data_IF_199964589970
#
_entry.id   IF_199964589970
#
_cell.length_a   1.000
_cell.length_b   1.000
_cell.length_c   1.000
_cell.angle_alpha   90.00
_cell.angle_beta   90.00
_cell.angle_gamma   90.00
#
_symmetry.space_group_name_H-M   'P 1'
#
loop_
_entity.id
_entity.type
_entity.pdbx_description
1 polymer ?
#
# COMPACT_ATOMS: atom_id res chain seq x y z
N UNK A 1 6.58 -5.96 -14.71
CA UNK A 1 5.87 -6.18 -13.37
C UNK A 1 5.57 -5.12 -12.61
N UNK A 2 6.19 -4.03 -12.63
CA UNK A 2 5.99 -2.69 -12.29
C UNK A 2 4.22 -2.26 -12.40
N UNK A 3 4.41 -1.96 -13.58
CA UNK A 3 3.00 -1.53 -14.06
C UNK A 3 1.73 -1.76 -13.62
N UNK A 4 1.89 -3.65 -13.33
CA UNK A 4 0.77 -4.39 -13.35
C UNK A 4 0.21 -3.95 -11.29
N UNK A 5 1.23 -3.65 -11.08
CA UNK A 5 1.34 -3.23 -9.45
C UNK A 5 0.50 -2.06 -9.41
N UNK A 6 0.74 -1.20 -9.60
CA UNK A 6 0.42 0.54 -10.12
C UNK A 6 -1.08 0.04 -10.74
N UNK A 7 -1.35 -0.35 -11.84
CA UNK A 7 -2.41 -0.73 -12.57
C UNK A 7 -3.71 -1.18 -11.10
N UNK A 8 -3.02 -2.07 -10.95
CA UNK A 8 -4.07 -2.58 -9.22
C UNK A 8 -4.35 -1.62 -8.32
N UNK A 9 -3.38 -0.37 -8.20
CA UNK A 9 -3.67 0.75 -6.89
C UNK A 9 -4.80 1.48 -7.33
N UNK A 10 -4.57 1.92 -9.18
CA UNK A 10 -5.32 2.67 -9.41
C UNK A 10 -6.76 2.42 -9.66
N UNK A 11 -7.03 1.29 -10.03
CA UNK A 11 -8.39 0.29 -9.87
C UNK A 11 -9.02 0.55 -8.18
N UNK A 12 -8.27 0.71 -7.29
CA UNK A 12 -9.06 1.16 -5.58
C UNK A 12 -8.58 2.69 -5.07
N UNK A 13 -8.38 3.57 -6.29
CA UNK A 13 -8.48 4.97 -6.23
C UNK A 13 -9.27 5.39 -6.06
N UNK A 14 -9.49 7.13 -5.74
CA UNK A 14 -11.29 7.20 -4.76
C UNK A 14 -12.26 7.15 -6.52
N UNK A 15 -13.42 6.35 -6.23
CA UNK A 15 -14.70 6.58 -6.94
C UNK A 15 -14.38 5.62 -7.51
N UNK A 16 -14.10 4.22 -7.50
CA UNK A 16 -14.02 3.28 -8.34
C UNK A 16 -14.26 2.28 -7.10
N UNK A 17 -15.30 1.00 -8.03
CA UNK A 17 -15.51 -0.37 -6.72
C UNK A 17 -14.30 -1.03 -7.19
N UNK A 18 -13.62 -1.75 -6.09
CA UNK A 18 -12.33 -2.05 -6.35
C UNK A 18 -12.82 -3.99 -6.81
N UNK A 19 -11.53 -4.28 -7.46
CA UNK A 19 -12.35 -5.34 -7.58
C UNK A 19 -11.77 -6.61 -6.54
N UNK A 20 -12.81 -8.10 -6.64
CA UNK A 20 -12.44 -8.90 -5.70
C UNK A 20 -11.09 -9.85 -5.68
N UNK A 21 -9.97 -9.15 -6.00
CA UNK A 21 -8.96 -9.72 -6.19
C UNK A 21 -7.75 -9.83 -4.91
N UNK A 22 -8.40 -8.82 -4.09
CA UNK A 22 -7.80 -8.09 -3.01
C UNK A 22 -7.05 -9.20 -1.91
N UNK A 23 -7.73 -10.25 -1.38
CA UNK A 23 -7.02 -11.20 -0.95
C UNK A 23 -5.90 -11.98 -1.64
N UNK A 24 -5.65 -12.20 -2.81
CA UNK A 24 -4.72 -12.67 -3.38
C UNK A 24 -3.80 -11.90 -3.62
N UNK A 25 -3.90 -10.68 -3.94
CA UNK A 25 -2.90 -9.96 -3.94
C UNK A 25 -2.18 -9.25 -2.59
N UNK A 26 -2.91 -9.03 -1.32
CA UNK A 26 -1.82 -8.88 -0.54
C UNK A 26 -1.41 -10.48 -0.26
N UNK A 27 -1.76 -11.81 -0.29
CA UNK A 27 -1.14 -12.59 -0.27
C UNK A 27 0.29 -12.95 -0.87
N UNK A 28 0.04 -11.87 -2.47
CA UNK A 28 1.24 -12.23 -2.85
C UNK A 28 2.84 -11.02 -2.69
N UNK A 29 1.89 -9.72 -2.13
CA UNK A 29 2.89 -8.89 -1.44
C UNK A 29 3.45 -9.16 -0.13
N UNK A 30 2.39 -10.33 0.57
CA UNK A 30 3.22 -10.49 1.96
C UNK A 30 4.25 -11.47 1.64
N UNK A 31 4.17 -12.18 0.62
CA UNK A 31 5.40 -13.79 0.27
C UNK A 31 6.57 -13.07 -0.44
N UNK A 32 6.12 -11.90 -1.28
CA UNK A 32 7.70 -11.28 -1.78
C UNK A 32 8.07 -9.89 -1.66
N UNK A 33 7.47 -9.14 -1.28
CA UNK A 33 7.39 -7.96 -1.79
C UNK A 33 8.94 -7.23 -1.62
N UNK A 34 9.35 -7.65 -0.11
CA UNK A 34 11.23 -7.27 0.23
C UNK A 34 12.10 -8.23 -0.62
N UNK A 35 11.53 -8.87 -1.40
CA UNK A 35 12.47 -9.58 -2.56
C UNK A 35 12.77 -9.08 -3.68
N UNK A 36 11.75 -7.99 -3.93
CA UNK A 36 11.80 -7.84 -5.22
C UNK A 36 12.35 -6.76 -5.63
N UNK A 37 12.63 -6.16 -7.29
CA UNK A 37 13.74 -4.96 -7.36
C UNK A 37 12.85 -3.77 -6.97
N UNK A 38 13.43 -2.49 -6.59
CA UNK A 38 13.17 -1.62 -5.88
C UNK A 38 11.79 -0.69 -6.44
N UNK A 39 11.85 -0.90 -7.71
CA UNK A 39 10.72 -0.20 -8.92
C UNK A 39 9.11 -1.10 -8.45
N UNK A 40 9.46 -2.21 -8.66
CA UNK A 40 8.30 -3.39 -8.11
C UNK A 40 7.82 -3.62 -6.79
N UNK A 41 8.66 -3.21 -6.20
CA UNK A 41 8.88 -3.14 -4.38
C UNK A 41 7.59 -1.94 -4.06
N UNK A 42 8.53 -0.77 -4.51
CA UNK A 42 7.16 0.40 -4.31
C UNK A 42 5.79 0.46 -5.09
N UNK A 43 5.44 -0.15 -6.06
CA UNK A 43 4.81 -0.67 -6.28
C UNK A 43 3.61 -1.29 -5.97
N UNK A 44 4.02 -2.51 -5.08
CA UNK A 44 3.51 -2.92 -4.09
C UNK A 44 2.96 -3.10 -3.01
N UNK A 45 4.29 -1.66 -2.42
CA UNK A 45 3.98 -1.10 -1.21
C UNK A 45 2.52 0.01 -1.59
N UNK A 46 2.50 0.74 -2.61
CA UNK A 46 1.66 1.88 -2.99
C UNK A 46 0.32 0.56 -3.19
N UNK A 47 0.59 0.12 -3.81
CA UNK A 47 -1.11 -1.16 -3.84
C UNK A 47 -1.71 -1.28 -2.63
N UNK A 48 -0.88 -1.82 -1.87
CA UNK A 48 -1.08 -2.13 -0.42
C UNK A 48 -1.48 -0.88 0.54
N UNK A 49 -1.20 -0.09 0.10
CA UNK A 49 -1.64 1.18 0.92
C UNK A 49 -2.41 1.94 0.35
N UNK A 50 -3.08 1.86 -0.81
CA UNK A 50 -5.08 2.28 -0.95
C UNK A 50 -5.86 1.15 -0.90
N UNK A 51 -5.46 -0.16 -0.99
CA UNK A 51 -6.32 -0.92 -0.21
C UNK A 51 -6.38 -0.63 1.17
N UNK A 52 -5.50 -0.36 2.12
CA UNK A 52 -5.73 -0.01 3.42
C UNK A 52 -6.34 1.25 3.59
N UNK A 53 -6.26 2.19 2.57
CA UNK A 53 -6.60 3.34 2.79
C UNK A 53 -8.55 3.08 2.37
N UNK A 54 -8.82 2.53 1.48
CA UNK A 54 -10.19 2.68 1.26
C UNK A 54 -11.28 1.04 1.46
N UNK A 55 -10.30 0.20 1.63
CA UNK A 55 -11.08 -0.94 2.52
C UNK A 55 -10.76 -1.58 3.93
N UNK A 56 -11.33 -0.49 5.02
CA UNK A 56 -10.92 -0.78 5.96
C UNK A 56 -11.09 -2.39 6.45
N UNK A 57 -12.08 -3.35 6.02
CA UNK A 57 -11.60 -4.74 6.19
C UNK A 57 -10.13 -5.45 5.93
N UNK A 58 -9.45 -4.79 5.52
CA UNK A 58 -7.71 -4.89 5.18
C UNK A 58 -7.33 -4.09 5.37
N UNK A 59 -7.41 -3.22 6.84
CA UNK A 59 -6.26 -2.09 6.72
C UNK A 59 -5.45 -2.67 7.75
N UNK A 60 -6.02 -3.17 8.84
CA UNK A 60 -5.19 -3.60 9.66
C UNK A 60 -3.94 -4.80 9.08
N UNK A 61 -4.35 -6.01 8.25
CA UNK A 61 -3.55 -6.39 7.50
C UNK A 61 -2.11 -5.55 6.62
N UNK A 62 -2.69 -4.78 5.73
CA UNK A 62 -1.99 -3.49 5.07
C UNK A 62 -0.78 -3.02 5.86
N UNK A 63 -1.31 -2.67 7.22
CA UNK A 63 -0.49 -1.93 8.46
C UNK A 63 0.50 -2.83 8.69
N UNK A 64 -0.13 -4.19 9.48
CA UNK A 64 1.06 -5.49 9.25
C UNK A 64 2.04 -5.64 8.49
N UNK A 65 1.89 -5.39 7.34
CA UNK A 65 2.64 -5.91 6.21
C UNK A 65 3.69 -4.99 6.39
N UNK A 66 3.60 -3.70 6.42
CA UNK A 66 4.38 -2.59 7.15
C UNK A 66 5.31 -2.50 7.66
N UNK A 67 4.60 -3.09 9.23
CA UNK A 67 5.34 -3.08 10.15
C UNK A 67 6.38 -4.61 10.25
N UNK A 68 6.06 -5.34 9.58
CA UNK A 68 6.98 -6.79 9.37
C UNK A 68 7.65 -6.78 8.12
N UNK A 69 7.71 -5.81 7.37
CA UNK A 69 8.39 -5.27 6.21
C UNK A 69 9.91 -4.53 6.81
N UNK A 70 9.56 -3.47 7.46
CA UNK A 70 9.92 -2.18 7.48
C UNK A 70 10.45 -1.11 6.44
N UNK A 71 10.10 -1.49 5.00
CA UNK A 71 10.04 -0.74 3.92
C UNK A 71 9.86 0.81 4.40
N UNK A 72 10.58 1.34 3.67
CA UNK A 72 10.26 2.92 3.97
C UNK A 72 9.88 3.25 5.66
N UNK A 73 10.54 2.85 6.25
CA UNK A 73 10.18 3.44 7.45
C UNK A 73 11.47 4.73 7.86
N UNK A 74 12.17 4.55 7.32
CA UNK A 74 13.59 5.76 7.56
C UNK A 74 13.17 6.61 6.42
N UNK A 75 12.44 6.68 5.68
CA UNK A 75 12.36 7.73 4.42
C UNK A 75 11.98 9.01 5.39
N UNK A 76 13.11 9.78 4.66
CA UNK A 76 12.97 11.42 4.78
C UNK A 76 11.90 12.27 3.52
N UNK A 77 10.99 12.98 4.14
CA UNK A 77 9.82 12.97 3.41
C UNK A 77 9.68 14.59 3.73
N UNK A 78 9.90 15.45 2.60
CA UNK A 78 9.74 17.03 2.85
C UNK A 78 8.40 16.95 3.74
N UNK A 79 8.35 18.37 4.55
CA UNK A 79 6.96 18.74 5.26
C UNK A 79 5.97 18.87 4.47
N UNK A 80 4.74 17.95 5.06
CA UNK A 80 3.44 18.24 4.31
C UNK A 80 3.30 17.07 3.38
N UNK A 81 4.54 16.23 2.73
CA UNK A 81 4.25 15.16 2.30
C UNK A 81 3.88 13.84 3.14
N UNK A 82 3.10 12.85 2.64
CA UNK A 82 2.78 11.52 3.10
C UNK A 82 4.01 10.66 3.12
N UNK A 83 4.51 9.85 3.96
CA UNK A 83 5.43 9.07 3.70
C UNK A 83 5.16 7.41 2.97
N UNK A 84 5.97 7.06 2.98
CA UNK A 84 5.60 5.49 2.09
C UNK A 84 5.22 4.36 3.01
N UNK A 85 5.57 4.39 4.28
CA UNK A 85 5.75 3.78 5.14
C UNK A 85 3.97 3.46 5.74
N UNK A 86 3.78 2.17 5.16
CA UNK A 86 2.24 2.14 5.14
C UNK A 86 1.62 2.21 6.57
N UNK A 87 1.66 1.75 7.78
CA UNK A 87 1.29 2.30 9.01
C UNK A 87 0.68 3.61 8.97
N UNK A 88 2.00 4.27 8.86
CA UNK A 88 1.71 5.60 8.62
C UNK A 88 1.11 6.42 7.36
N UNK A 89 1.21 5.87 6.40
CA UNK A 89 0.77 6.66 5.16
C UNK A 89 -0.87 6.35 5.43
N UNK A 90 -1.02 5.25 5.69
CA UNK A 90 -2.85 4.24 5.77
C UNK A 90 -3.29 5.24 6.99
N UNK A 91 -2.84 5.52 8.14
CA UNK A 91 -3.26 6.80 9.06
C UNK A 91 -3.52 8.10 8.56
N UNK A 92 -2.41 8.60 7.82
CA UNK A 92 -2.54 10.14 7.65
C UNK A 92 -3.37 10.07 6.30
N UNK A 93 -3.98 9.20 5.39
CA UNK A 93 -4.52 9.30 4.56
C UNK A 93 -5.88 8.90 4.50
N UNK A 94 -6.18 8.54 5.75
CA UNK A 94 -7.15 7.74 6.45
C UNK A 94 -8.23 9.35 6.90
N UNK A 95 -7.15 9.99 7.62
CA UNK A 95 -7.49 11.35 8.55
C UNK A 95 -7.66 12.27 7.26
N UNK A 96 -7.21 11.93 6.16
CA UNK A 96 -7.04 13.48 5.56
C UNK A 96 -8.65 13.06 4.47
N UNK A 97 -8.98 12.14 4.84
CA UNK A 97 -10.74 11.62 3.93
C UNK A 97 -11.71 11.77 4.55
N UNK A 98 -11.39 12.05 6.27
CA UNK A 98 -12.56 12.33 7.01
C UNK A 98 -13.32 13.58 6.61
#
# INVERSE_FOLDING_TARGET
RRTYWYYQARLRWTGQTPPENTPELLSKIEAGIAEEDPDVQWAMNYTSAWIGVYDEKYRDRCKAIGEKTGLYKDEIVPRNCTPSYLPLFIDIEVDKRK
#
